data_IF_696371522599
#
_entry.id   IF_696371522599
#
_cell.length_a   1.000
_cell.length_b   1.000
_cell.length_c   1.000
_cell.angle_alpha   90.00
_cell.angle_beta   90.00
_cell.angle_gamma   90.00
#
_symmetry.space_group_name_H-M   'P 1'
#
loop_
_entity.id
_entity.type
_entity.pdbx_description
1 polymer ?
#
# COMPACT_ATOMS: atom_id res chain seq x y z
N UNK A 1 25.52 41.40 -21.19
CA UNK A 1 25.58 40.11 -19.69
C UNK A 1 24.65 39.80 -19.02
N UNK A 2 23.53 40.66 -18.84
CA UNK A 2 22.50 40.58 -17.61
C UNK A 2 21.35 39.49 -17.82
N UNK A 3 21.01 38.93 -19.19
CA UNK A 3 20.05 38.32 -19.88
C UNK A 3 20.95 36.65 -19.82
N UNK A 4 22.28 36.63 -19.58
CA UNK A 4 22.70 35.08 -19.85
C UNK A 4 22.01 34.04 -18.34
N UNK A 5 22.32 34.64 -17.60
CA UNK A 5 22.03 34.70 -16.26
C UNK A 5 21.05 33.92 -15.69
N UNK A 6 19.94 34.73 -16.30
CA UNK A 6 18.69 34.69 -15.90
C UNK A 6 17.86 33.21 -16.58
N UNK A 7 18.30 32.62 -17.74
CA UNK A 7 18.00 31.63 -18.44
C UNK A 7 18.65 30.18 -18.36
N UNK A 8 19.81 30.35 -17.31
CA UNK A 8 20.40 29.54 -16.67
C UNK A 8 19.68 29.13 -15.04
N UNK A 9 19.64 29.99 -14.66
CA UNK A 9 19.00 29.65 -13.36
C UNK A 9 17.19 29.09 -13.34
N UNK A 10 16.43 29.53 -14.62
CA UNK A 10 15.35 29.10 -14.65
C UNK A 10 15.27 27.66 -15.60
N UNK A 11 16.70 27.39 -16.61
CA UNK A 11 16.77 25.97 -16.79
C UNK A 11 16.62 25.15 -15.31
N UNK A 12 17.60 25.05 -14.67
CA UNK A 12 17.69 24.38 -13.23
C UNK A 12 16.66 24.16 -12.76
N UNK A 13 15.57 25.19 -12.68
CA UNK A 13 14.38 25.02 -11.34
C UNK A 13 13.26 24.47 -12.38
N UNK A 14 13.28 23.69 -13.54
CA UNK A 14 12.55 23.27 -14.19
C UNK A 14 12.54 21.58 -14.15
N UNK A 15 13.68 21.66 -13.60
CA UNK A 15 14.13 20.02 -13.06
C UNK A 15 13.57 19.22 -11.75
N UNK A 16 12.94 20.37 -10.83
CA UNK A 16 12.17 19.90 -9.95
C UNK A 16 11.65 18.80 -10.08
N UNK A 17 11.64 17.48 -10.11
CA UNK A 17 10.70 16.21 -10.43
C UNK A 17 10.06 15.98 -8.51
N UNK A 18 9.08 16.17 -8.94
CA UNK A 18 8.26 15.68 -7.58
C UNK A 18 8.02 14.12 -7.16
N UNK A 19 8.97 13.48 -6.85
CA UNK A 19 8.68 11.91 -6.00
C UNK A 19 7.09 11.88 -5.42
N UNK A 20 6.75 11.65 -6.56
CA UNK A 20 5.42 10.51 -5.81
C UNK A 20 6.06 9.20 -5.01
N UNK A 21 5.95 9.08 -3.52
CA UNK A 21 5.90 7.97 -2.81
C UNK A 21 4.67 6.78 -3.70
N UNK A 22 5.26 5.54 -4.39
CA UNK A 22 4.14 4.85 -4.70
C UNK A 22 3.14 4.29 -3.62
N UNK A 23 2.01 4.01 -4.19
CA UNK A 23 1.26 3.30 -2.92
C UNK A 23 1.73 1.64 -2.47
N UNK A 24 1.77 1.72 -1.12
CA UNK A 24 1.80 -0.06 -1.09
C UNK A 24 0.79 -0.74 -1.22
N UNK A 25 1.69 -2.13 -1.90
CA UNK A 25 0.59 -3.07 -2.16
C UNK A 25 1.18 -4.53 -1.29
N UNK A 26 0.32 -4.67 -0.89
CA UNK A 26 0.46 -6.46 0.08
C UNK A 26 1.17 -7.42 -0.99
N UNK A 27 2.44 -7.72 -0.82
CA UNK A 27 3.30 -8.72 -1.11
C UNK A 27 3.16 -10.35 -0.60
N UNK A 28 3.89 -11.68 -1.35
CA UNK A 28 3.62 -12.34 -0.28
C UNK A 28 5.42 -12.32 1.13
N UNK A 29 4.85 -13.19 1.85
CA UNK A 29 5.60 -12.87 3.00
C UNK A 29 5.08 -12.27 3.92
N UNK A 30 4.37 -10.66 3.60
CA UNK A 30 4.09 -9.57 4.65
C UNK A 30 3.35 -10.59 6.05
N UNK A 31 3.24 -9.95 7.39
CA UNK A 31 2.47 -9.92 8.23
C UNK A 31 1.30 -8.97 8.29
N UNK A 32 0.62 -9.49 8.32
CA UNK A 32 -1.18 -8.35 8.22
C UNK A 32 -1.54 -8.91 9.52
N UNK A 33 -1.80 -7.71 10.25
CA UNK A 33 -2.36 -7.50 11.49
C UNK A 33 -3.75 -6.95 11.20
N UNK A 34 -4.98 -7.65 11.15
CA UNK A 34 -6.59 -7.67 10.57
C UNK A 34 -7.38 -7.87 12.33
N UNK A 35 -8.09 -6.55 12.28
CA UNK A 35 -8.80 -6.05 14.00
C UNK A 35 -10.09 -5.93 13.44
N UNK A 36 -11.16 -7.26 13.98
CA UNK A 36 -12.43 -6.57 13.88
C UNK A 36 -13.20 -5.35 15.07
N UNK A 37 -13.74 -4.55 14.67
CA UNK A 37 -14.15 -3.89 16.08
C UNK A 37 -15.36 -4.74 16.42
N UNK A 38 -14.94 -4.78 18.17
CA UNK A 38 -16.19 -5.72 18.84
C UNK A 38 -16.02 -6.95 18.48
N UNK A 39 -14.86 -7.53 17.78
CA UNK A 39 -15.27 -9.12 17.87
C UNK A 39 -13.15 -9.81 17.71
N UNK A 40 -12.71 -9.64 18.90
CA UNK A 40 -11.18 -10.34 18.73
C UNK A 40 -11.32 -11.69 18.51
N UNK A 41 -12.28 -12.54 18.86
CA UNK A 41 -11.86 -13.77 18.08
C UNK A 41 -11.98 -14.06 16.20
N UNK A 42 -12.24 -12.76 15.88
CA UNK A 42 -12.46 -12.50 14.41
C UNK A 42 -11.24 -12.26 13.91
N UNK A 43 -10.18 -11.18 15.34
CA UNK A 43 -8.86 -10.46 14.80
C UNK A 43 -8.06 -11.30 15.03
N UNK A 44 -7.10 -11.63 13.50
CA UNK A 44 -6.17 -12.67 13.56
C UNK A 44 -4.56 -11.33 12.60
N UNK A 45 -3.48 -11.91 13.31
CA UNK A 45 -2.19 -11.76 12.68
C UNK A 45 -1.51 -13.01 11.79
N UNK A 46 -1.66 -12.50 10.44
CA UNK A 46 -1.98 -13.61 9.77
C UNK A 46 -0.56 -13.14 8.72
N UNK A 47 0.55 -14.57 8.19
CA UNK A 47 1.21 -14.17 6.91
C UNK A 47 0.54 -14.49 5.82
N UNK A 48 0.69 -13.55 4.81
CA UNK A 48 0.41 -13.71 3.11
C UNK A 48 1.09 -14.88 2.32
N UNK A 49 0.58 -15.85 2.37
CA UNK A 49 0.86 -17.15 1.65
C UNK A 49 1.87 -16.84 0.24
N UNK A 50 2.90 -17.94 -0.15
CA UNK A 50 3.35 -17.85 -1.58
C UNK A 50 1.72 -17.59 -2.96
N UNK A 51 0.86 -17.99 -2.49
CA UNK A 51 0.19 -17.72 -4.01
C UNK A 51 -0.95 -16.52 -3.34
N UNK A 52 -0.48 -16.03 -2.12
CA UNK A 52 -0.41 -14.44 -2.03
C UNK A 52 -2.22 -14.38 -1.52
N UNK A 53 -2.52 -15.36 -1.22
CA UNK A 53 -3.85 -15.45 -0.01
C UNK A 53 -3.53 -15.28 1.74
N UNK A 54 -4.18 -15.19 2.11
CA UNK A 54 -4.52 -15.19 3.77
C UNK A 54 -5.63 -15.84 4.29
N UNK A 55 -5.38 -16.62 5.25
CA UNK A 55 -6.66 -17.28 5.71
C UNK A 55 -7.38 -16.77 7.42
N UNK A 56 -8.43 -16.74 7.52
CA UNK A 56 -9.20 -15.62 8.57
C UNK A 56 -10.50 -16.44 8.96
N UNK A 57 -10.92 -16.61 9.82
CA UNK A 57 -11.57 -17.17 11.32
C UNK A 57 -12.55 -16.77 10.34
N UNK A 58 -13.85 -17.58 10.42
CA UNK A 58 -14.87 -16.90 9.71
C UNK A 58 -14.98 -17.08 8.41
N UNK A 59 -14.25 -16.35 7.52
CA UNK A 59 -13.91 -16.00 6.57
C UNK A 59 -13.34 -16.97 5.32
N UNK A 60 -12.56 -17.63 5.62
CA UNK A 60 -11.53 -18.68 5.14
C UNK A 60 -10.82 -18.09 4.17
N UNK A 61 -10.34 -18.34 3.17
CA UNK A 61 -9.33 -18.14 2.30
C UNK A 61 -9.74 -16.71 0.99
N UNK A 62 -8.96 -15.42 1.30
CA UNK A 62 -8.99 -14.46 0.74
C UNK A 62 -7.63 -13.81 -0.10
N UNK A 63 -7.70 -13.50 -0.75
CA UNK A 63 -6.74 -12.69 -2.03
C UNK A 63 -6.20 -11.27 -1.04
N UNK A 64 -5.30 -11.20 -0.66
CA UNK A 64 -4.62 -10.26 -0.36
C UNK A 64 -3.47 -9.21 -0.91
N UNK A 65 -2.22 -10.10 -1.71
CA UNK A 65 -1.46 -9.65 -2.71
C UNK A 65 -2.01 -9.14 -3.93
N UNK A 66 -1.29 -7.77 -4.06
CA UNK A 66 -1.53 -6.86 -4.97
C UNK A 66 -3.21 -5.46 -4.73
N UNK A 67 -3.03 -5.59 -3.32
CA UNK A 67 -4.23 -4.87 -2.89
C UNK A 67 -3.52 -4.01 -1.91
N UNK A 68 -3.76 -2.56 -1.88
CA UNK A 68 -3.80 -1.71 -0.79
C UNK A 68 -4.08 -2.41 0.03
N UNK A 69 -3.69 -1.93 1.73
CA UNK A 69 -4.40 -2.16 2.69
C UNK A 69 -5.64 -1.47 2.77
N UNK A 70 -6.12 -0.58 2.10
CA UNK A 70 -7.58 0.02 2.58
C UNK A 70 -8.77 -1.25 1.69
N UNK A 71 -7.98 -1.19 0.13
CA UNK A 71 -8.60 -1.82 -0.66
C UNK A 71 -9.21 -3.55 0.15
N UNK A 72 -8.01 -4.30 0.60
CA UNK A 72 -8.42 -5.50 1.28
C UNK A 72 -8.93 -4.56 2.60
N UNK A 73 -9.37 -4.04 3.25
CA UNK A 73 -10.05 -3.43 4.44
C UNK A 73 -11.48 -3.19 4.30
N UNK A 74 -11.67 -2.60 2.98
CA UNK A 74 -13.30 -2.36 2.29
C UNK A 74 -13.22 -3.99 1.48
N UNK A 75 -12.85 -4.48 1.21
CA UNK A 75 -13.57 -6.07 0.60
C UNK A 75 -14.18 -6.48 1.79
N UNK A 76 -13.22 -7.00 2.87
CA UNK A 76 -13.34 -7.44 4.19
C UNK A 76 -14.82 -7.10 4.78
N UNK A 77 -14.82 -5.76 4.28
CA UNK A 77 -16.70 -5.43 5.37
C UNK A 77 -17.54 -5.98 4.40
N UNK A 78 -18.03 -6.47 3.67
CA UNK A 78 -18.81 -6.78 2.79
C UNK A 78 -19.09 -8.40 2.78
#
# INVERSE_FOLDING_TARGET
MRMRLLIVVVFTLSFLSTAHAADYLIGDGDTLQISVWGEPDLSASVIVRPDGMITLPAVGDIKASGYRPQELAERLKE
#
